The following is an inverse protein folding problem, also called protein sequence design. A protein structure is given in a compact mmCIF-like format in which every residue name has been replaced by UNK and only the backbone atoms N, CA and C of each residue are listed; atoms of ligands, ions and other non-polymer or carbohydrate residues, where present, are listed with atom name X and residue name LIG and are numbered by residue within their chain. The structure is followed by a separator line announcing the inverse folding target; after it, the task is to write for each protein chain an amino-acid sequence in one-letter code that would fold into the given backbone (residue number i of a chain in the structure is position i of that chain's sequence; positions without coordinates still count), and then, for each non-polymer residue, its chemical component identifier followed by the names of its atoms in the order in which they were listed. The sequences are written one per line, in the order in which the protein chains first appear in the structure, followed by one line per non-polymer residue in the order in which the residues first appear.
data_IF_899416095394
#
_entry.id   IF_899416095394
#
_cell.length_a   1.000
_cell.length_b   1.000
_cell.length_c   1.000
_cell.angle_alpha   90.00
_cell.angle_beta   90.00
_cell.angle_gamma   90.00
#
_symmetry.space_group_name_H-M   'P 1'
#
loop_
_entity.id
_entity.type
_entity.pdbx_description
1 polymer ?
#
# COMPACT_ATOMS: atom_id res chain seq x y z
N UNK A 1 -9.38 -18.05 -7.41
CA UNK A 1 -8.11 -18.14 -7.26
C UNK A 1 -8.57 -19.18 -5.93
N UNK A 2 -8.28 -20.72 -6.55
CA UNK A 2 -9.17 -21.85 -5.99
C UNK A 2 -7.66 -22.75 -5.54
N UNK A 3 -7.40 -23.44 -4.82
CA UNK A 3 -6.66 -24.56 -4.44
C UNK A 3 -5.07 -24.43 -3.88
N UNK A 4 -4.18 -23.45 -3.57
CA UNK A 4 -2.98 -23.44 -3.20
C UNK A 4 -2.43 -22.23 -2.17
N UNK A 5 -3.49 -21.88 -1.61
CA UNK A 5 -3.24 -20.05 -0.96
C UNK A 5 -2.34 -18.71 -1.87
N UNK A 6 -1.79 -18.29 -1.12
CA UNK A 6 -1.06 -17.39 -2.15
C UNK A 6 -0.07 -17.61 -3.20
N UNK A 7 -0.82 -17.28 -4.32
CA UNK A 7 0.27 -17.76 -5.30
C UNK A 7 0.43 -16.83 -6.08
N UNK A 8 1.37 -15.64 -5.67
CA UNK A 8 1.57 -14.25 -6.15
C UNK A 8 2.98 -14.17 -5.23
N UNK A 9 4.08 -12.68 -5.90
CA UNK A 9 4.93 -12.12 -5.11
C UNK A 9 4.05 -11.30 -3.57
N UNK A 10 5.60 -11.26 -2.65
CA UNK A 10 4.49 -10.76 -1.00
C UNK A 10 4.15 -9.26 -1.50
N UNK A 11 3.02 -9.31 -0.49
CA UNK A 11 2.36 -7.76 -0.56
C UNK A 11 3.59 -6.93 0.38
N UNK A 12 3.48 -5.67 -0.79
CA UNK A 12 4.68 -4.62 0.09
C UNK A 12 3.50 -3.54 0.92
N UNK A 13 4.13 -3.75 2.39
CA UNK A 13 3.23 -2.95 3.18
C UNK A 13 4.51 -2.01 3.72
N UNK A 14 4.62 -0.83 3.81
CA UNK A 14 5.25 0.36 4.83
C UNK A 14 5.07 0.78 5.81
N UNK A 15 5.76 0.69 7.09
CA UNK A 15 5.82 1.04 8.12
C UNK A 15 5.91 2.90 8.01
N UNK A 16 5.18 3.42 8.81
CA UNK A 16 4.96 4.64 9.01
C UNK A 16 5.29 4.82 9.95
N UNK A 17 5.76 6.45 10.34
CA UNK A 17 6.19 7.26 11.81
C UNK A 17 5.65 7.09 12.94
N UNK A 18 4.02 6.56 12.40
CA UNK A 18 2.91 6.16 13.71
C UNK A 18 3.21 5.02 14.40
N UNK A 19 4.09 4.15 13.49
CA UNK A 19 4.25 2.83 13.79
C UNK A 19 2.84 1.65 12.96
N UNK A 20 2.43 2.29 12.21
CA UNK A 20 1.58 1.72 11.77
C UNK A 20 1.72 0.74 10.30
N UNK A 21 1.68 -0.30 9.80
CA UNK A 21 1.52 -0.56 8.44
C UNK A 21 0.74 0.21 7.13
N UNK A 22 1.12 1.00 6.01
CA UNK A 22 0.19 0.85 5.15
C UNK A 22 0.67 0.38 3.43
N UNK A 23 -0.01 -0.07 2.95
CA UNK A 23 0.34 -1.14 2.23
C UNK A 23 -0.09 -0.54 0.83
N UNK A 24 1.02 -0.55 -0.07
CA UNK A 24 0.65 0.04 -1.65
C UNK A 24 -0.25 -0.71 -2.56
N UNK A 25 -0.79 -1.94 -1.90
CA UNK A 25 -1.10 -2.99 -3.09
C UNK A 25 -2.54 -3.09 -2.49
N UNK A 26 -3.16 -2.28 -2.16
CA UNK A 26 -4.83 -2.45 -1.78
C UNK A 26 -5.35 -3.92 -2.72
N UNK A 27 -6.13 -3.61 -3.35
CA UNK A 27 -6.23 -3.86 -4.37
C UNK A 27 -5.96 -6.09 -4.48
N UNK A 28 -4.88 -5.98 -4.35
CA UNK A 28 -4.59 -7.53 -3.45
C UNK A 28 -4.85 -7.88 -2.44
N UNK A 29 -4.75 -6.80 -1.82
CA UNK A 29 -5.07 -7.15 0.09
C UNK A 29 -6.88 -7.55 0.13
N UNK A 30 -7.57 -6.95 -0.61
CA UNK A 30 -8.83 -6.94 -1.20
C UNK A 30 -9.29 -8.04 -1.64
N UNK A 31 -8.41 -8.46 -2.34
CA UNK A 31 -8.47 -9.93 -3.06
C UNK A 31 -8.54 -11.19 -2.40
N UNK A 32 -7.36 -11.09 -2.01
CA UNK A 32 -6.72 -12.08 -0.44
C UNK A 32 -8.36 -12.10 0.64
N UNK A 33 -8.09 -11.35 0.93
CA UNK A 33 -9.61 -11.07 1.77
C UNK A 33 -11.11 -11.82 1.19
N UNK A 34 -11.34 -11.32 0.20
CA UNK A 34 -12.59 -12.12 -0.65
C UNK A 34 -12.55 -13.26 -0.47
N UNK A 35 -11.49 -14.11 -0.93
CA UNK A 35 -10.58 -15.49 -1.48
C UNK A 35 -10.39 -15.98 -0.15
N UNK A 36 -10.79 -15.19 1.20
CA UNK A 36 -10.09 -16.19 2.55
C UNK A 36 -8.80 -16.58 2.46
N UNK A 37 -7.71 -16.11 1.66
CA UNK A 37 -6.18 -16.51 1.49
C UNK A 37 -5.90 -15.93 2.40
N UNK A 38 -4.78 -16.38 3.18
CA UNK A 38 -3.30 -15.47 4.02
C UNK A 38 -2.14 -15.14 3.14
N UNK A 39 -1.92 -14.02 3.25
CA UNK A 39 -1.01 -13.68 2.30
C UNK A 39 0.33 -13.20 3.19
N UNK A 40 1.54 -13.71 2.40
CA UNK A 40 2.66 -13.06 2.86
C UNK A 40 2.62 -11.20 2.54
N UNK A 41 3.21 -10.68 3.78
CA UNK A 41 4.03 -9.06 3.45
C UNK A 41 5.38 -9.12 3.73
N UNK A 42 5.96 -8.03 2.71
CA UNK A 42 7.23 -7.23 2.88
C UNK A 42 6.67 -6.11 3.23
N UNK A 43 7.46 -6.35 4.98
CA UNK A 43 7.52 -4.75 5.44
C UNK A 43 8.91 -4.20 5.47
N UNK A 44 8.64 -3.26 4.59
CA UNK A 44 9.47 -1.96 4.18
C UNK A 44 9.51 -0.48 5.36
N UNK A 45 10.79 0.03 5.18
CA UNK A 45 10.56 0.98 6.42
C UNK A 45 10.16 2.00 5.68
N UNK A 46 9.93 3.39 6.49
CA UNK A 46 9.35 4.97 5.73
C UNK A 46 10.44 5.33 4.45
N UNK A 47 11.84 5.37 5.41
CA UNK A 47 12.98 6.03 4.90
C UNK A 47 13.71 5.33 3.53
N UNK A 48 13.33 3.72 3.63
CA UNK A 48 14.06 2.69 2.83
C UNK A 48 13.84 3.37 1.03
N UNK A 49 14.96 3.10 0.75
CA UNK A 49 14.74 3.71 -1.27
C UNK A 49 14.21 2.71 -1.47
N UNK A 50 13.27 2.72 -2.74
CA UNK A 50 12.61 2.27 -3.42
C UNK A 50 13.93 1.52 -4.62
N UNK A 51 13.70 0.34 -4.77
CA UNK A 51 15.01 -0.82 -5.33
C UNK A 51 15.16 -0.83 -6.67
N UNK A 52 13.56 -0.64 -7.50
CA UNK A 52 13.11 -0.87 -8.63
C UNK A 52 12.83 0.44 -9.39
N UNK A 53 13.51 0.45 -10.51
CA UNK A 53 12.67 1.75 -11.99
C UNK A 53 11.41 1.51 -11.68
N UNK A 54 11.47 0.31 -11.99
CA UNK A 54 9.82 -0.36 -12.08
C UNK A 54 8.07 -0.12 -11.15
N UNK A 55 8.53 -0.12 -9.74
CA UNK A 55 8.44 0.36 -8.59
C UNK A 55 8.14 2.01 -8.46
N UNK A 56 9.11 2.51 -9.40
CA UNK A 56 9.25 4.22 -9.25
C UNK A 56 8.16 4.13 -10.48
N UNK A 57 8.66 3.85 -11.21
CA UNK A 57 7.21 4.20 -12.60
C UNK A 57 5.79 4.03 -11.81
N UNK A 58 5.42 2.77 -11.47
CA UNK A 58 4.17 2.10 -10.86
C UNK A 58 3.77 3.33 -9.74
N UNK A 59 4.57 3.73 -8.44
CA UNK A 59 4.62 4.76 -7.71
C UNK A 59 4.31 6.24 -8.37
N UNK A 60 5.00 6.26 -8.93
CA UNK A 60 4.95 7.86 -9.50
C UNK A 60 3.53 8.29 -9.87
N UNK A 61 3.53 9.44 -9.73
CA UNK A 61 1.78 9.94 -10.05
C UNK A 61 2.51 11.44 -10.71
N UNK A 62 1.36 12.34 -11.39
CA UNK A 62 1.34 13.62 -11.94
C UNK A 62 1.40 14.34 -10.66
N UNK A 63 1.59 13.81 -9.72
CA UNK A 63 2.69 14.90 -8.30
C UNK A 63 3.64 14.95 -7.88
N UNK A 64 4.43 13.77 -9.13
CA UNK A 64 5.36 13.65 -7.97
C UNK A 64 6.26 12.27 -8.49
N UNK A 65 7.38 11.66 -8.15
CA UNK A 65 8.22 10.44 -8.32
C UNK A 65 8.65 10.69 -6.59
N UNK A 66 8.37 9.11 -6.39
CA UNK A 66 8.89 8.49 -5.23
C UNK A 66 10.06 8.47 -5.44
N UNK A 67 11.16 8.71 -4.15
CA UNK A 67 12.43 8.19 -3.63
C UNK A 67 12.71 7.08 -2.95
N UNK A 68 11.36 7.12 -2.01
CA UNK A 68 11.54 5.80 -0.69
C UNK A 68 9.95 5.64 -0.75
N UNK A 69 9.68 4.66 -0.33
CA UNK A 69 8.38 3.83 0.07
C UNK A 69 7.99 4.44 0.92
N UNK A 70 8.23 6.04 1.86
CA UNK A 70 7.09 6.80 2.04
C UNK A 70 6.89 7.68 1.57
N UNK A 71 7.26 8.31 0.40
CA UNK A 71 7.17 9.03 -0.34
C UNK A 71 5.98 8.25 -1.46
N UNK A 72 6.28 7.10 -1.65
CA UNK A 72 5.22 6.33 -2.30
C UNK A 72 4.11 6.57 -1.88
N UNK A 73 3.53 6.29 -0.50
CA UNK A 73 2.75 6.04 0.08
C UNK A 73 2.38 7.59 0.05
N UNK A 74 2.80 8.72 0.35
CA UNK A 74 2.32 9.93 0.68
C UNK A 74 1.79 10.68 -0.57
N UNK A 75 1.91 10.22 -1.70
CA UNK A 75 2.09 10.81 -2.91
C UNK A 75 0.86 9.87 -3.44
N UNK A 76 0.29 8.82 -3.26
CA UNK A 76 -0.96 8.03 -2.88
C UNK A 76 -1.88 8.40 -2.17
N UNK A 77 -1.65 8.98 -1.07
CA UNK A 77 -2.77 9.73 -0.20
C UNK A 77 -2.86 11.09 -0.88
N UNK A 78 -1.79 11.65 -1.62
CA UNK A 78 -2.16 12.94 -1.88
C UNK A 78 -3.35 12.75 -3.24
N UNK A 79 -3.00 11.90 -3.75
CA UNK A 79 -3.78 11.47 -5.02
C UNK A 79 -5.32 11.59 -4.40
N UNK A 80 -5.68 10.56 -3.11
CA UNK A 80 -7.11 10.46 -2.74
C UNK A 80 -7.79 12.03 -2.71
N UNK A 81 -9.18 11.86 -2.49
CA UNK A 81 -10.17 12.69 -2.17
C UNK A 81 -9.24 13.60 -1.23
N UNK A 82 -9.51 15.04 -1.04
CA UNK A 82 -9.56 16.07 -0.11
C UNK A 82 -9.85 15.58 1.16
N UNK A 83 -11.29 15.04 1.60
CA UNK A 83 -11.35 14.60 2.66
C UNK A 83 -10.58 13.36 3.26
N UNK A 84 -10.75 12.35 2.23
CA UNK A 84 -9.90 11.28 2.51
C UNK A 84 -8.40 11.81 3.40
N UNK A 85 -7.35 12.56 2.72
CA UNK A 85 -6.34 12.73 2.77
C UNK A 85 -6.09 13.85 3.97
N UNK A 86 -7.17 14.58 4.65
CA UNK A 86 -7.04 15.51 5.95
C UNK A 86 -7.54 14.72 6.63
N UNK A 87 -8.24 13.93 6.61
CA UNK A 87 -9.14 12.66 7.61
C UNK A 87 -7.68 11.69 8.03
N UNK A 88 -6.81 11.31 7.14
CA UNK A 88 -5.67 10.26 6.75
C UNK A 88 -4.29 10.95 6.77
N UNK A 89 -3.84 11.31 7.09
CA UNK A 89 -2.46 11.95 6.81
C UNK A 89 -1.20 10.81 6.53
N UNK A 90 -1.59 9.79 7.69
CA UNK A 90 -0.82 8.77 7.59
C UNK A 90 -1.65 7.22 6.83
N UNK A 91 -2.77 7.60 5.95
CA UNK A 91 -3.36 6.75 5.67
C UNK A 91 -4.50 5.96 6.65
N UNK A 92 -5.32 5.48 5.57
CA UNK A 92 -6.39 4.72 6.31
C UNK A 92 -6.83 3.55 7.64
N UNK A 93 -6.81 4.44 9.35
CA UNK A 93 -6.92 2.79 9.91
C UNK A 93 -7.58 1.78 9.61
N UNK A 94 -8.70 1.89 8.91
CA UNK A 94 -9.17 0.48 8.46
C UNK A 94 -8.19 -0.11 7.21
N UNK A 95 -8.02 -1.25 7.75
CA UNK A 95 -7.45 -2.17 6.30
C UNK A 95 -8.93 -2.80 5.72
N UNK A 96 -9.85 -3.02 6.12
CA UNK A 96 -10.95 -3.12 5.76
C UNK A 96 -11.66 -2.36 5.09
N UNK A 97 -12.44 -2.95 3.44
CA UNK A 97 -13.86 -2.24 3.26
C UNK A 97 -14.94 -3.26 3.69
N UNK A 98 -16.01 -2.74 4.64
CA UNK A 98 -17.00 -3.59 4.37
C UNK A 98 -18.27 -3.09 3.62
N UNK A 99 -17.97 -3.19 2.11
CA UNK A 99 -18.80 -3.19 0.92
C UNK A 99 -20.43 -2.72 1.20
N UNK A 100 -20.89 -1.56 1.57
CA UNK A 100 -22.27 -1.42 1.07
C UNK A 100 -22.70 -1.08 -0.59
#
# INVERSE_FOLDING_TARGET
MKANGWVGEPIDVVRLPDGRLTTLDNTRVVAARHAGIDVRARVHEYDEPLPDADQIERFSTTRGTPSTWGDAVRLRIGKQSASYRNRWPEGSPWTSWDGN
#
